data_IF_808676307881
#
_entry.id   IF_808676307881
#
_cell.length_a   1.000
_cell.length_b   1.000
_cell.length_c   1.000
_cell.angle_alpha   90.00
_cell.angle_beta   90.00
_cell.angle_gamma   90.00
#
_symmetry.space_group_name_H-M   'P 1'
#
loop_
_entity.id
_entity.type
_entity.pdbx_description
1 polymer ?
#
# COMPACT_ATOMS: atom_id res chain seq x y z
N UNK A 1 4.61 -15.83 21.95
CA UNK A 1 2.89 -16.10 22.09
C UNK A 1 3.12 -17.28 20.28
N UNK A 2 3.29 -18.05 20.27
CA UNK A 2 2.84 -18.64 19.26
C UNK A 2 1.88 -18.58 18.01
N UNK A 3 1.44 -18.24 17.54
CA UNK A 3 0.24 -17.89 16.77
C UNK A 3 1.23 -18.05 15.34
N UNK A 4 0.28 -18.88 14.38
CA UNK A 4 0.92 -19.44 13.32
C UNK A 4 0.44 -18.67 12.64
N UNK A 5 0.66 -18.55 10.79
CA UNK A 5 0.28 -17.41 10.16
C UNK A 5 0.15 -17.98 9.35
N UNK A 6 -1.10 -17.85 8.14
CA UNK A 6 -1.10 -18.43 7.18
C UNK A 6 -1.13 -17.22 5.77
N UNK A 7 -0.48 -17.29 4.98
CA UNK A 7 -0.32 -16.13 4.05
C UNK A 7 -1.41 -16.71 3.35
N UNK A 8 -1.96 -15.32 3.06
CA UNK A 8 -3.35 -15.58 1.52
C UNK A 8 -2.73 -15.36 0.02
N UNK A 9 -2.66 -16.01 -1.03
CA UNK A 9 -2.29 -15.50 -2.20
C UNK A 9 -2.69 -14.63 -2.98
N UNK A 10 -2.15 -13.89 -4.00
CA UNK A 10 -2.81 -12.83 -4.35
C UNK A 10 -2.53 -13.36 -5.99
N UNK A 11 -3.43 -12.50 -6.50
CA UNK A 11 -3.69 -12.77 -8.18
C UNK A 11 -2.57 -11.76 -9.18
N UNK A 12 -2.19 -11.62 -10.24
CA UNK A 12 -1.14 -10.91 -10.91
C UNK A 12 -1.21 -9.47 -10.78
N UNK A 13 -2.34 -8.57 -10.30
CA UNK A 13 -3.20 -7.56 -9.67
C UNK A 13 -2.43 -7.12 -8.27
N UNK A 14 -2.34 -8.42 -7.52
CA UNK A 14 -2.16 -7.69 -5.89
C UNK A 14 -3.20 -8.13 -5.42
N UNK A 15 -4.41 -8.48 -5.44
CA UNK A 15 -5.64 -8.65 -5.08
C UNK A 15 -6.07 -9.87 -4.97
N UNK A 16 -6.65 -10.28 -3.33
CA UNK A 16 -7.14 -11.53 -2.55
C UNK A 16 -7.98 -11.63 -3.33
N UNK A 17 -8.36 -13.32 -3.53
CA UNK A 17 -9.72 -13.95 -4.30
C UNK A 17 -10.12 -13.96 -3.00
N UNK A 18 -11.62 -12.93 -3.07
CA UNK A 18 -12.30 -14.35 -2.04
C UNK A 18 -12.56 -15.78 -1.76
N UNK A 19 -12.86 -16.61 -2.67
CA UNK A 19 -12.76 -17.48 -2.90
C UNK A 19 -11.26 -18.06 -2.03
N UNK A 20 -9.98 -17.46 -2.16
CA UNK A 20 -8.64 -17.98 -1.71
C UNK A 20 -8.89 -17.48 0.01
N UNK A 21 -9.51 -17.10 0.44
CA UNK A 21 -9.99 -16.86 1.98
C UNK A 21 -10.88 -17.48 2.43
N UNK A 22 -12.15 -17.47 1.77
CA UNK A 22 -12.83 -18.65 2.12
C UNK A 22 -11.96 -20.19 2.29
N UNK A 23 -11.66 -20.91 1.32
CA UNK A 23 -11.01 -21.85 1.32
C UNK A 23 -9.90 -22.13 2.48
N UNK A 24 -9.03 -21.24 2.41
CA UNK A 24 -8.15 -20.72 4.15
C UNK A 24 -8.60 -21.09 5.15
N UNK A 25 -9.66 -20.71 5.58
CA UNK A 25 -10.29 -20.37 6.52
C UNK A 25 -11.55 -22.06 6.76
N UNK A 26 -11.71 -22.71 5.90
CA UNK A 26 -12.82 -23.95 5.45
C UNK A 26 -11.24 -24.84 5.97
N UNK A 27 -9.58 -24.86 5.58
CA UNK A 27 -8.93 -25.15 5.49
C UNK A 27 -8.63 -25.53 7.08
N UNK A 28 -8.67 -24.19 7.95
CA UNK A 28 -8.47 -23.94 8.93
C UNK A 28 -9.06 -24.63 10.17
N UNK A 29 -10.69 -24.68 9.72
CA UNK A 29 -11.50 -25.42 10.33
C UNK A 29 -11.28 -27.01 10.79
N UNK A 30 -11.28 -27.46 9.27
CA UNK A 30 -10.52 -28.77 8.87
C UNK A 30 -9.47 -29.32 9.75
N UNK A 31 -8.29 -28.33 9.99
CA UNK A 31 -7.39 -29.09 10.94
C UNK A 31 -7.62 -28.94 12.23
N UNK A 32 -9.10 -28.41 12.51
CA UNK A 32 -9.21 -27.99 13.98
C UNK A 32 -8.18 -26.46 14.75
N UNK A 33 -8.05 -25.34 13.77
CA UNK A 33 -7.43 -24.04 14.07
C UNK A 33 -8.30 -23.24 14.79
N UNK A 34 -8.25 -22.52 15.68
CA UNK A 34 -8.80 -21.59 15.61
C UNK A 34 -8.33 -20.31 15.45
N UNK A 35 -9.05 -19.78 14.53
CA UNK A 35 -8.59 -18.44 13.82
C UNK A 35 -8.97 -17.20 14.41
N UNK A 36 -7.87 -16.46 15.02
CA UNK A 36 -8.31 -15.76 16.23
C UNK A 36 -7.73 -13.99 15.18
N UNK A 37 -7.94 -14.24 13.88
CA UNK A 37 -8.20 -12.99 13.20
C UNK A 37 -7.82 -13.49 11.62
N UNK A 38 -8.39 -12.41 10.67
CA UNK A 38 -8.32 -12.25 9.50
C UNK A 38 -7.80 -10.51 9.18
N UNK A 39 -6.46 -10.36 8.47
CA UNK A 39 -5.96 -9.59 8.82
C UNK A 39 -5.39 -9.22 7.22
N UNK A 40 -5.79 -8.38 6.00
CA UNK A 40 -5.42 -7.88 4.57
C UNK A 40 -5.75 -6.33 4.73
N UNK A 41 -4.46 -5.63 4.41
CA UNK A 41 -4.59 -4.32 3.48
C UNK A 41 -5.42 -3.71 2.94
N UNK A 42 -6.08 -2.71 2.97
CA UNK A 42 -7.01 -1.97 2.51
C UNK A 42 -6.61 -1.62 1.15
N UNK A 43 -5.11 -0.71 1.14
CA UNK A 43 -4.64 -0.60 -0.07
C UNK A 43 -3.07 -0.72 0.07
N UNK A 44 -2.35 -1.17 -1.21
CA UNK A 44 -1.23 -1.68 -0.97
C UNK A 44 -0.43 -0.31 -1.47
N UNK A 45 0.91 -0.45 -1.18
CA UNK A 45 1.89 0.31 -0.55
C UNK A 45 2.85 1.03 -1.50
N UNK A 46 3.00 -0.52 -2.52
CA UNK A 46 3.88 -0.68 -3.37
C UNK A 46 3.27 -0.49 -5.24
N UNK A 47 2.26 -0.98 -5.11
CA UNK A 47 1.56 -1.17 -6.45
C UNK A 47 -0.02 -0.69 -6.83
N UNK A 48 -0.27 0.05 -5.44
CA UNK A 48 -1.20 0.59 -4.92
C UNK A 48 -2.56 -0.07 -5.58
N UNK A 49 -2.93 -1.14 -5.57
CA UNK A 49 -4.47 -1.75 -5.67
C UNK A 49 -4.92 -1.65 -4.37
N UNK A 50 -6.23 -1.70 -4.26
CA UNK A 50 -7.13 -1.35 -3.14
C UNK A 50 -7.85 -2.73 -3.11
N UNK A 51 -8.30 -3.18 -2.26
CA UNK A 51 -9.03 -4.85 -1.56
C UNK A 51 -10.26 -4.48 -1.27
N UNK A 52 -11.14 -5.40 -1.81
CA UNK A 52 -12.69 -5.24 -1.43
C UNK A 52 -12.82 -6.14 -0.22
N UNK A 53 -12.69 -5.46 0.70
CA UNK A 53 -12.64 -5.26 1.94
C UNK A 53 -14.26 -5.53 2.65
N UNK A 54 -15.00 -4.77 2.31
CA UNK A 54 -16.43 -5.24 2.34
C UNK A 54 -16.74 -6.94 2.66
N UNK A 55 -16.24 -7.18 0.91
CA UNK A 55 -16.75 -8.80 0.98
C UNK A 55 -15.72 -9.63 1.32
N UNK A 56 -14.66 -9.39 1.89
CA UNK A 56 -13.47 -9.91 2.89
C UNK A 56 -14.01 -10.09 4.15
N UNK A 57 -14.15 -9.47 4.19
CA UNK A 57 -14.80 -8.88 6.20
C UNK A 57 -15.52 -10.10 6.40
N UNK A 58 -16.94 -9.59 5.09
CA UNK A 58 -17.94 -10.83 5.28
C UNK A 58 -17.54 -11.71 5.26
N UNK A 59 -17.07 -12.89 4.38
CA UNK A 59 -16.31 -14.10 4.67
C UNK A 59 -16.04 -14.60 5.53
N UNK A 60 -15.20 -13.26 6.74
CA UNK A 60 -15.03 -13.68 8.06
C UNK A 60 -15.67 -13.52 8.50
N UNK A 61 -16.62 -12.81 9.09
CA UNK A 61 -17.38 -12.71 9.81
C UNK A 61 -18.84 -14.09 9.99
N UNK A 62 -19.03 -14.53 8.54
CA UNK A 62 -19.77 -15.56 8.54
C UNK A 62 -19.12 -16.90 9.17
N UNK A 63 -18.03 -16.93 9.75
CA UNK A 63 -17.48 -17.73 10.25
C UNK A 63 -17.27 -17.54 11.87
N UNK A 64 -17.62 -16.06 12.53
CA UNK A 64 -17.46 -15.81 13.49
C UNK A 64 -15.67 -15.20 13.82
N UNK A 65 -15.34 -15.18 12.92
CA UNK A 65 -13.81 -14.64 13.07
C UNK A 65 -13.77 -13.15 12.88
N UNK A 66 -13.08 -12.16 13.60
CA UNK A 66 -12.65 -10.69 13.86
C UNK A 66 -12.22 -10.72 12.23
N UNK A 67 -12.21 -9.07 11.98
CA UNK A 67 -11.31 -9.19 10.48
C UNK A 67 -10.43 -7.82 10.92
N UNK A 68 -9.61 -7.64 10.52
CA UNK A 68 -8.93 -5.98 10.85
C UNK A 68 -8.22 -5.39 9.15
N UNK A 69 -8.08 -4.46 9.17
CA UNK A 69 -7.52 -4.04 8.12
C UNK A 69 -6.41 -2.71 8.28
N UNK A 70 -5.26 -2.78 7.50
CA UNK A 70 -4.14 -1.75 7.45
C UNK A 70 -4.77 -1.35 6.76
N UNK A 71 -5.15 0.51 6.55
CA UNK A 71 -5.85 1.35 6.10
C UNK A 71 -4.53 2.72 5.94
N UNK A 72 -3.68 2.49 6.38
CA UNK A 72 -2.36 2.82 6.66
C UNK A 72 -1.85 4.01 4.98
N UNK A 73 -2.22 3.55 4.05
CA UNK A 73 -1.97 4.17 2.69
C UNK A 73 -3.49 4.64 2.10
N UNK A 74 -4.25 4.46 2.61
CA UNK A 74 -5.92 4.44 2.62
C UNK A 74 -6.17 5.52 3.03
N UNK A 75 -6.47 6.05 4.14
CA UNK A 75 -6.85 7.35 4.74
C UNK A 75 -6.35 8.77 4.79
N UNK A 76 -7.04 8.95 4.02
CA UNK A 76 -6.40 10.89 3.77
C UNK A 76 -6.28 10.90 1.76
N UNK A 77 -6.84 9.69 1.27
CA UNK A 77 -6.53 9.42 0.15
C UNK A 77 -7.35 9.08 -0.87
N UNK A 78 -8.03 7.92 -0.31
CA UNK A 78 -9.07 7.46 -0.43
C UNK A 78 -10.48 7.72 0.16
N UNK A 79 -11.83 7.63 0.05
CA UNK A 79 -13.02 7.50 1.16
C UNK A 79 -13.07 6.32 2.25
N UNK A 80 -12.82 6.30 3.26
CA UNK A 80 -12.76 5.47 4.56
C UNK A 80 -13.88 5.52 5.58
N UNK A 81 -14.55 4.67 5.37
CA UNK A 81 -15.60 4.61 6.44
C UNK A 81 -15.65 3.04 6.86
N UNK A 82 -15.47 3.30 8.34
CA UNK A 82 -15.42 1.78 8.88
C UNK A 82 -16.77 1.15 9.21
N UNK A 83 -17.97 1.36 8.52
CA UNK A 83 -18.95 0.99 9.20
C UNK A 83 -19.50 0.34 7.58
N UNK A 84 -19.23 1.13 6.69
CA UNK A 84 -19.12 0.43 5.48
C UNK A 84 -17.85 -1.11 4.39
N UNK A 85 -16.89 -0.80 5.65
CA UNK A 85 -15.82 -1.21 5.53
C UNK A 85 -16.01 -2.85 6.21
N UNK A 86 -16.95 -2.17 7.23
CA UNK A 86 -17.55 -3.41 7.77
C UNK A 86 -16.45 -4.54 9.13
N UNK A 87 -15.50 -3.50 8.75
CA UNK A 87 -14.05 -4.29 10.03
C UNK A 87 -14.47 -4.05 11.49
N UNK A 88 -13.49 -4.97 12.40
CA UNK A 88 -13.72 -4.63 13.89
C UNK A 88 -12.65 -3.96 14.28
N UNK A 89 -11.33 -3.60 13.19
CA UNK A 89 -10.35 -3.07 13.38
C UNK A 89 -9.42 -2.52 12.31
N UNK A 90 -9.27 -1.06 12.53
CA UNK A 90 -8.32 -0.41 11.51
C UNK A 90 -7.64 0.33 12.24
N UNK A 91 -6.10 0.07 11.38
CA UNK A 91 -4.74 0.62 11.71
C UNK A 91 -4.43 1.67 10.81
N UNK A 92 -4.13 2.68 10.82
CA UNK A 92 -3.51 4.13 10.17
C UNK A 92 -2.16 5.00 10.99
N UNK A 93 -1.79 6.09 10.33
CA UNK A 93 -0.74 6.43 10.50
C UNK A 93 -0.63 7.64 10.18
N UNK A 94 -0.87 8.90 10.83
CA UNK A 94 -0.41 10.09 10.62
C UNK A 94 0.18 10.60 9.59
N UNK A 95 1.69 10.47 9.56
CA UNK A 95 2.36 11.17 8.53
C UNK A 95 2.13 10.84 7.14
N UNK A 96 1.29 9.73 7.02
CA UNK A 96 0.37 9.17 5.87
C UNK A 96 -0.30 10.36 4.94
N UNK A 97 -1.16 11.19 5.80
CA UNK A 97 -1.66 12.08 5.59
C UNK A 97 -1.20 13.36 6.22
N UNK A 98 0.09 14.02 6.40
CA UNK A 98 0.84 15.00 6.48
C UNK A 98 0.76 15.25 8.34
N UNK A 99 0.33 14.16 8.66
CA UNK A 99 0.54 14.70 10.03
C UNK A 99 1.67 14.15 11.09
N UNK A 100 1.39 14.58 12.29
CA UNK A 100 2.77 13.77 12.96
C UNK A 100 3.40 12.07 12.80
N UNK A 101 4.39 12.32 12.71
CA UNK A 101 5.44 11.27 12.57
C UNK A 101 5.37 10.82 14.24
N UNK A 102 5.48 9.23 13.99
CA UNK A 102 5.18 8.30 15.41
C UNK A 102 4.00 8.33 15.79
N UNK A 103 2.89 8.94 15.44
CA UNK A 103 1.56 8.93 15.80
C UNK A 103 0.90 8.01 14.74
N UNK A 104 -0.42 7.10 15.72
CA UNK A 104 -0.99 6.35 14.42
C UNK A 104 -2.45 6.30 15.77
N UNK A 105 -3.59 5.71 15.02
CA UNK A 105 -4.38 5.03 15.78
C UNK A 105 -4.54 4.18 15.08
N UNK A 106 -5.67 3.22 16.22
CA UNK A 106 -6.68 2.16 15.84
C UNK A 106 -7.65 1.97 16.29
N UNK A 107 -8.66 2.14 15.25
CA UNK A 107 -9.82 1.82 15.49
C UNK A 107 -10.07 0.45 15.81
N UNK A 108 -11.23 0.14 17.08
CA UNK A 108 -11.87 -0.71 17.28
C UNK A 108 -13.28 -0.56 17.44
N UNK A 109 -14.25 -1.46 16.85
CA UNK A 109 -15.54 -1.22 16.61
C UNK A 109 -16.25 -1.42 18.22
N UNK A 110 -16.93 -0.93 18.63
CA UNK A 110 -17.70 -1.57 19.56
C UNK A 110 -18.81 -2.83 19.73
N UNK A 111 -17.80 -3.23 21.13
CA UNK A 111 -18.10 -5.03 21.38
C UNK A 111 -16.94 -5.39 21.32
N UNK A 112 -16.23 -5.09 19.88
CA UNK A 112 -14.51 -5.60 19.88
C UNK A 112 -13.77 -5.38 20.79
N UNK A 113 -13.21 -6.27 21.57
CA UNK A 113 -11.86 -5.79 22.47
C UNK A 113 -10.36 -7.11 22.42
N UNK A 114 -8.47 -6.42 22.44
CA UNK A 114 -8.10 -7.16 22.58
C UNK A 114 -7.35 -6.69 23.82
N UNK A 115 -6.50 -7.73 24.35
CA UNK A 115 -5.53 -7.30 25.39
C UNK A 115 -4.90 -6.49 25.50
N UNK A 116 -4.58 -5.58 26.45
CA UNK A 116 -3.47 -3.97 26.28
C UNK A 116 -2.15 -4.86 25.92
N UNK A 117 -1.18 -4.31 24.87
CA UNK A 117 -0.21 -4.29 24.28
C UNK A 117 0.75 -4.26 25.48
N UNK A 118 0.75 -2.92 26.24
CA UNK A 118 1.39 -1.73 27.16
C UNK A 118 0.69 -2.11 28.19
N UNK A 119 0.76 -2.68 29.63
CA UNK A 119 0.23 -2.83 30.64
C UNK A 119 1.03 -1.16 31.41
N UNK A 120 -0.26 -0.88 32.37
CA UNK A 120 -0.18 -0.35 33.15
C UNK A 120 -1.05 0.91 33.67
N UNK A 121 -1.26 1.72 33.67
CA UNK A 121 -2.27 3.07 34.11
C UNK A 121 -3.13 2.63 33.08
N UNK A 122 -4.61 3.24 33.54
CA UNK A 122 -5.95 2.86 32.90
C UNK A 122 -5.81 3.58 31.51
N UNK A 123 -5.12 4.31 30.43
CA UNK A 123 -5.03 5.26 29.54
C UNK A 123 -5.45 4.54 28.41
N UNK A 124 -6.18 5.18 27.50
CA UNK A 124 -6.95 4.67 26.26
C UNK A 124 -7.74 3.37 26.72
N UNK A 125 -8.58 4.00 27.60
CA UNK A 125 -9.61 2.82 28.03
C UNK A 125 -9.24 1.24 28.51
N UNK A 126 -7.33 1.78 29.04
CA UNK A 126 -6.96 0.30 29.55
C UNK A 126 -6.52 -0.21 28.54
N UNK A 127 -6.42 0.12 27.32
CA UNK A 127 -6.12 -0.94 26.06
C UNK A 127 -4.14 -0.39 25.63
N UNK A 128 -4.04 1.14 25.84
CA UNK A 128 -2.58 1.36 25.76
C UNK A 128 -2.04 2.53 26.69
N UNK A 129 -1.47 1.88 28.16
CA UNK A 129 -0.98 2.47 29.03
C UNK A 129 0.15 3.69 28.53
N UNK A 130 0.12 4.93 29.50
CA UNK A 130 1.35 5.92 29.04
C UNK A 130 0.26 7.08 29.13
N UNK A 131 0.91 8.41 29.54
CA UNK A 131 0.72 9.50 29.55
C UNK A 131 0.27 9.56 27.90
N UNK A 132 -1.00 10.11 27.30
CA UNK A 132 -1.57 10.44 25.97
C UNK A 132 -0.96 11.73 25.71
N UNK A 133 -0.19 11.19 24.33
CA UNK A 133 0.61 12.50 23.72
C UNK A 133 -0.81 13.57 22.50
N UNK A 134 -1.01 14.37 23.47
CA UNK A 134 -2.19 15.49 23.12
C UNK A 134 -1.84 16.07 21.78
N UNK A 135 -0.50 16.65 21.85
CA UNK A 135 0.04 17.46 21.15
C UNK A 135 -0.17 16.63 19.99
N UNK A 136 0.36 15.51 19.69
CA UNK A 136 0.23 14.84 18.39
C UNK A 136 -1.53 14.27 18.04
N UNK A 137 -2.20 13.93 18.79
CA UNK A 137 -3.52 13.80 18.47
C UNK A 137 -4.16 14.77 18.18
N UNK A 138 -3.74 16.09 18.60
CA UNK A 138 -4.24 17.30 18.08
C UNK A 138 -3.82 17.54 16.74
N UNK A 139 -2.65 17.28 16.26
CA UNK A 139 -1.68 17.51 14.82
C UNK A 139 -2.68 16.29 13.82
N UNK A 140 -2.95 14.98 14.40
CA UNK A 140 -3.28 14.11 14.05
C UNK A 140 -4.52 14.93 13.35
N UNK A 141 -5.83 14.87 14.34
CA UNK A 141 -6.88 15.22 13.72
C UNK A 141 -6.91 16.22 12.74
N UNK A 142 -6.15 17.58 12.91
CA UNK A 142 -5.98 18.56 12.23
C UNK A 142 -5.77 18.20 10.56
N UNK A 143 -4.61 17.42 10.58
CA UNK A 143 -4.24 16.79 9.14
C UNK A 143 -5.03 16.00 9.15
N UNK A 144 -5.67 15.13 9.49
CA UNK A 144 -7.02 14.22 8.76
C UNK A 144 -8.24 15.27 8.70
N UNK A 145 -8.71 15.81 9.09
CA UNK A 145 -9.82 17.32 8.53
C UNK A 145 -9.14 17.95 7.30
N UNK A 146 -8.09 17.97 7.14
CA UNK A 146 -7.39 18.81 6.15
C UNK A 146 -7.51 17.74 4.93
N UNK A 147 -7.17 16.65 5.03
CA UNK A 147 -6.81 15.50 4.26
C UNK A 147 -8.10 14.75 4.09
N UNK A 148 -9.26 15.20 4.27
CA UNK A 148 -10.82 15.22 3.55
C UNK A 148 -11.32 16.33 3.23
N UNK A 149 -10.88 17.23 3.30
CA UNK A 149 -11.38 18.40 2.32
C UNK A 149 -11.23 18.01 0.96
N UNK A 150 -12.03 18.44 0.10
CA UNK A 150 -12.31 17.66 -1.34
C UNK A 150 -11.33 16.24 -1.89
N UNK A 151 -11.66 15.23 -0.60
CA UNK A 151 -10.79 14.42 -1.11
C UNK A 151 -11.03 13.31 -2.25
N UNK A 152 -12.40 13.68 -3.19
CA UNK A 152 -12.52 13.04 -4.03
C UNK A 152 -12.24 13.82 -5.39
N UNK A 153 -11.89 15.24 -4.98
CA UNK A 153 -11.50 16.41 -5.97
C UNK A 153 -10.10 15.92 -6.12
N UNK A 154 -9.30 15.91 -5.48
CA UNK A 154 -7.88 15.61 -5.07
C UNK A 154 -8.25 14.17 -5.60
N UNK A 155 -8.39 12.95 -5.69
CA UNK A 155 -7.69 11.96 -5.61
C UNK A 155 -8.48 11.87 -7.50
N UNK A 156 -9.49 11.98 -7.90
CA UNK A 156 -9.73 12.10 -9.23
C UNK A 156 -8.63 13.18 -10.20
N UNK A 157 -8.29 14.02 -9.48
CA UNK A 157 -7.32 15.33 -10.29
C UNK A 157 -5.89 14.30 -10.04
N UNK A 158 -5.40 13.39 -9.02
CA UNK A 158 -4.27 13.50 -8.98
C UNK A 158 -3.99 11.99 -9.94
N UNK A 159 -5.22 11.23 -9.71
CA UNK A 159 -5.35 9.52 -10.56
C UNK A 159 -5.32 10.52 -12.01
N UNK A 160 -6.03 11.26 -12.79
CA UNK A 160 -5.44 11.95 -13.89
C UNK A 160 -4.35 11.99 -14.46
N UNK A 161 -3.44 12.70 -13.53
CA UNK A 161 -1.74 13.15 -13.66
C UNK A 161 -1.27 11.50 -13.23
N UNK A 162 -1.45 10.81 -12.66
CA UNK A 162 -1.12 9.83 -12.68
C UNK A 162 -1.34 8.91 -13.98
N UNK A 163 -2.22 9.13 -14.50
CA UNK A 163 -2.59 8.08 -15.71
C UNK A 163 -2.00 8.33 -16.99
N UNK A 164 -1.56 9.83 -16.71
CA UNK A 164 -0.92 10.79 -17.81
C UNK A 164 0.74 10.33 -17.78
N UNK A 165 1.31 9.69 -16.91
CA UNK A 165 2.31 9.65 -16.69
C UNK A 165 2.82 8.13 -17.23
N UNK A 166 1.58 7.07 -16.33
CA UNK A 166 1.33 5.65 -16.68
C UNK A 166 1.75 5.31 -18.18
N UNK A 167 0.84 6.15 -18.75
CA UNK A 167 0.45 5.75 -20.80
C UNK A 167 1.84 6.56 -21.42
N UNK A 168 2.32 7.89 -20.90
CA UNK A 168 3.81 8.39 -21.29
C UNK A 168 4.71 7.32 -21.13
N UNK A 169 5.44 6.71 -20.03
CA UNK A 169 6.15 5.96 -19.45
C UNK A 169 6.18 4.66 -20.73
N UNK A 170 4.79 3.84 -20.27
CA UNK A 170 4.65 2.54 -21.24
C UNK A 170 5.04 2.93 -23.05
N UNK A 171 4.40 4.48 -23.47
CA UNK A 171 4.56 4.72 -24.90
C UNK A 171 5.70 4.95 -25.46
N UNK A 172 6.40 5.46 -24.28
CA UNK A 172 7.84 5.63 -24.54
C UNK A 172 9.00 4.70 -24.71
N UNK A 173 8.21 3.31 -23.76
CA UNK A 173 9.75 3.09 -22.90
C UNK A 173 9.64 1.56 -23.41
N UNK A 174 9.95 0.59 -24.26
CA UNK A 174 9.29 -1.06 -24.45
C UNK A 174 10.07 -1.42 -23.52
N UNK A 175 9.75 -2.49 -23.16
CA UNK A 175 9.92 -3.74 -21.66
C UNK A 175 9.73 -3.15 -20.67
N UNK A 176 8.11 -2.07 -20.60
CA UNK A 176 7.75 -1.85 -19.36
C UNK A 176 6.39 -2.45 -19.05
N UNK A 177 5.61 -2.43 -17.89
CA UNK A 177 4.60 -2.99 -18.01
C UNK A 177 4.24 -2.20 -16.25
N UNK A 178 2.98 -1.43 -16.03
CA UNK A 178 2.16 -1.10 -15.28
C UNK A 178 2.48 -2.49 -14.05
N UNK A 179 2.29 -1.96 -13.00
CA UNK A 179 1.96 -3.53 -12.19
C UNK A 179 0.65 -2.96 -11.20
N UNK A 180 0.07 -3.27 -10.42
CA UNK A 180 -0.92 -3.48 -9.29
C UNK A 180 -2.46 -3.50 -10.44
N UNK A 181 -3.30 -3.19 -10.09
CA UNK A 181 -4.52 -3.31 -10.54
C UNK A 181 -4.94 -2.24 -11.71
N UNK A 182 -5.46 -2.35 -12.73
CA UNK A 182 -5.72 -2.05 -13.82
C UNK A 182 -6.84 -0.82 -13.91
N UNK A 183 -7.87 -1.14 -12.84
CA UNK A 183 -9.23 -0.16 -13.27
C UNK A 183 -8.55 0.73 -12.32
N UNK A 184 -8.77 2.18 -12.62
CA UNK A 184 -8.16 3.16 -12.05
C UNK A 184 -8.82 3.80 -10.63
N UNK A 185 -10.16 3.30 -10.75
CA UNK A 185 -11.23 3.23 -9.46
C UNK A 185 -10.94 2.21 -8.08
N UNK A 186 -9.97 1.06 -8.63
CA UNK A 186 -9.63 0.25 -7.84
C UNK A 186 -8.21 0.10 -7.18
N UNK A 187 -7.31 1.27 -7.61
CA UNK A 187 -6.26 1.71 -6.76
C UNK A 187 -5.90 2.97 -6.23
N UNK A 188 -5.16 3.41 -5.72
CA UNK A 188 -4.96 4.33 -5.41
C UNK A 188 -4.25 5.99 -6.14
N UNK A 189 -4.86 6.93 -6.15
CA UNK A 189 -4.97 7.90 -7.26
C UNK A 189 -3.12 7.88 -7.09
N UNK A 190 -2.61 8.55 -6.05
CA UNK A 190 -0.81 8.59 -6.14
C UNK A 190 0.01 7.62 -6.67
N UNK A 191 -0.33 6.25 -6.50
CA UNK A 191 0.81 5.49 -6.98
C UNK A 191 0.70 4.90 -8.53
N UNK A 192 2.18 5.34 -9.04
CA UNK A 192 2.74 4.84 -10.42
C UNK A 192 3.75 3.89 -10.30
N UNK A 193 3.15 2.90 -10.23
CA UNK A 193 4.26 1.61 -10.01
C UNK A 193 4.22 0.60 -11.07
N UNK A 194 5.62 0.52 -11.72
CA UNK A 194 6.07 -0.27 -13.11
C UNK A 194 6.67 -1.22 -12.53
N UNK A 195 7.23 -2.28 -13.76
CA UNK A 195 8.12 -3.07 -13.76
C UNK A 195 8.79 -3.31 -14.75
N UNK A 196 10.37 -3.21 -14.77
CA UNK A 196 10.85 -2.55 -16.30
C UNK A 196 12.10 -3.94 -16.67
N UNK A 197 11.79 -4.33 -17.80
CA UNK A 197 12.57 -5.55 -18.28
C UNK A 197 14.51 -5.26 -18.41
N UNK A 198 14.83 -5.94 -17.91
CA UNK A 198 16.14 -5.85 -18.42
C UNK A 198 16.68 -4.58 -16.87
N UNK A 199 16.39 -3.98 -16.03
CA UNK A 199 16.51 -3.24 -15.56
C UNK A 199 17.22 -3.99 -13.92
N UNK A 200 18.20 -3.13 -13.39
CA UNK A 200 18.49 -2.61 -12.17
C UNK A 200 17.74 -1.05 -11.27
N UNK A 201 16.58 -1.78 -10.07
CA UNK A 201 15.49 -1.21 -10.01
C UNK A 201 16.60 0.52 -9.18
N UNK A 202 17.15 -0.35 -8.82
CA UNK A 202 18.61 0.39 -7.73
C UNK A 202 19.35 1.40 -8.32
N UNK A 203 19.75 1.28 -9.11
CA UNK A 203 20.44 1.85 -10.17
C UNK A 203 19.38 2.86 -10.90
N UNK A 204 18.55 2.67 -11.14
CA UNK A 204 17.45 3.42 -11.56
C UNK A 204 17.14 4.10 -10.87
N UNK A 205 16.66 4.39 -9.50
CA UNK A 205 16.73 5.03 -8.15
C UNK A 205 17.53 6.05 -8.10
N UNK A 206 18.71 5.38 -8.21
CA UNK A 206 19.92 6.41 -8.32
C UNK A 206 19.95 7.42 -9.52
N UNK A 207 20.26 7.01 -10.60
CA UNK A 207 19.92 8.00 -11.74
C UNK A 207 18.65 8.57 -11.77
N UNK A 208 17.49 8.42 -11.27
CA UNK A 208 15.88 9.02 -11.39
C UNK A 208 16.44 10.65 -10.11
N UNK A 209 16.86 10.01 -8.86
CA UNK A 209 17.65 11.02 -8.35
C UNK A 209 18.28 11.92 -8.59
N UNK A 210 20.02 11.78 -8.86
CA UNK A 210 20.30 12.48 -9.80
C UNK A 210 19.83 13.59 -10.71
N UNK A 211 18.50 12.88 -11.65
CA UNK A 211 17.70 13.93 -12.28
C UNK A 211 16.78 14.43 -11.65
N UNK A 212 16.81 14.52 -9.95
CA UNK A 212 15.81 15.53 -9.33
C UNK A 212 14.43 15.02 -9.62
N UNK A 213 14.06 13.67 -9.37
CA UNK A 213 13.30 12.54 -9.31
C UNK A 213 13.43 11.80 -8.26
N UNK A 214 12.72 11.68 -6.98
CA UNK A 214 12.60 11.19 -5.66
C UNK A 214 11.27 9.50 -6.34
N UNK A 215 12.21 8.39 -6.05
CA UNK A 215 11.29 7.44 -6.27
C UNK A 215 12.40 6.42 -5.55
N UNK A 216 10.97 5.27 -6.04
CA UNK A 216 11.64 3.64 -5.01
C UNK A 216 11.39 2.34 -5.42
N UNK A 217 11.87 1.35 -5.33
CA UNK A 217 12.45 0.10 -5.76
C UNK A 217 11.23 -0.25 -5.46
N UNK A 218 10.42 -0.46 -4.02
CA UNK A 218 9.34 -1.13 -3.29
C UNK A 218 8.72 -0.78 -2.65
N UNK A 219 9.18 -1.09 -1.34
CA UNK A 219 8.97 -0.58 0.20
C UNK A 219 9.82 -0.12 0.64
N UNK A 220 9.55 1.15 1.06
CA UNK A 220 10.86 1.69 1.32
C UNK A 220 11.20 1.71 2.86
N UNK A 221 10.74 0.57 3.26
CA UNK A 221 11.15 -0.28 4.77
C UNK A 221 12.11 -1.32 4.93
N UNK A 222 11.96 -1.68 3.11
CA UNK A 222 13.15 -2.76 2.94
C UNK A 222 14.58 -1.92 2.10
N UNK A 223 14.77 -0.73 2.31
CA UNK A 223 16.11 0.02 1.76
C UNK A 223 17.52 -0.91 2.06
N UNK A 224 18.29 -1.37 1.35
CA UNK A 224 19.39 -2.19 1.33
C UNK A 224 19.29 -3.76 1.56
N UNK A 225 17.51 -4.13 0.85
CA UNK A 225 18.07 -5.42 0.74
C UNK A 225 17.89 -5.73 -0.86
N UNK A 226 18.80 -6.90 -1.10
CA UNK A 226 19.06 -6.87 -2.40
C UNK A 226 18.51 -7.66 -3.18
N UNK A 227 17.02 -8.47 -2.48
CA UNK A 227 16.11 -8.80 -2.93
C UNK A 227 14.76 -8.68 -3.51
N UNK A 228 14.13 -9.36 -4.51
CA UNK A 228 13.31 -8.64 -5.02
C UNK A 228 11.46 -8.09 -4.40
N UNK A 229 10.63 -7.22 -4.77
CA UNK A 229 9.96 -6.92 -3.75
C UNK A 229 9.06 -8.43 -3.53
N UNK A 230 8.90 -8.64 -2.30
CA UNK A 230 7.78 -8.96 -1.90
C UNK A 230 6.42 -9.43 -2.88
N UNK A 231 5.79 -8.47 -2.41
CA UNK A 231 4.49 -7.82 -3.27
C UNK A 231 5.21 -8.32 -5.09
N UNK A 232 5.99 -8.20 -5.07
CA UNK A 232 6.01 -8.69 -6.58
C UNK A 232 6.07 -10.14 -7.30
N UNK A 233 6.87 -10.52 -6.43
CA UNK A 233 6.98 -11.93 -6.78
C UNK A 233 5.93 -12.80 -6.12
N UNK A 234 4.66 -12.35 -4.96
CA UNK A 234 3.71 -12.63 -4.46
C UNK A 234 2.80 -12.62 -5.95
N UNK A 235 2.67 -11.50 -6.60
CA UNK A 235 1.96 -11.23 -8.06
C UNK A 235 2.38 -12.03 -9.38
N UNK A 236 3.43 -13.08 -8.96
CA UNK A 236 3.99 -13.82 -10.19
C UNK A 236 4.88 -13.68 -10.90
N UNK A 237 5.42 -12.30 -10.78
CA UNK A 237 6.94 -12.24 -11.24
C UNK A 237 8.15 -12.47 -10.69
N UNK A 238 8.53 -13.55 -10.98
CA UNK A 238 8.94 -14.47 -10.75
C UNK A 238 11.01 -14.53 -12.02
N UNK A 239 10.79 -13.85 -12.73
CA UNK A 239 11.35 -14.07 -13.67
C UNK A 239 12.38 -12.70 -13.00
N UNK A 240 14.09 -12.87 -13.02
CA UNK A 240 15.12 -12.03 -12.40
C UNK A 240 15.10 -10.56 -13.76
N UNK A 241 14.71 -11.01 -14.57
CA UNK A 241 14.69 -10.09 -15.91
C UNK A 241 13.62 -8.96 -15.24
N UNK A 242 12.98 -9.26 -15.03
CA UNK A 242 11.82 -8.38 -14.66
C UNK A 242 11.72 -7.82 -13.30
N UNK A 243 11.62 -8.78 -12.48
CA UNK A 243 11.17 -8.70 -10.66
C UNK A 243 12.83 -7.75 -10.05
N UNK A 244 13.77 -7.52 -10.72
CA UNK A 244 15.00 -6.55 -9.94
C UNK A 244 14.29 -5.06 -10.30
N UNK A 245 13.86 -5.34 -11.55
CA UNK A 245 13.52 -3.63 -12.35
C UNK A 245 12.33 -2.92 -11.94
N UNK A 246 11.93 -3.22 -10.48
CA UNK A 246 10.76 -2.63 -10.21
C UNK A 246 10.74 -0.74 -10.07
N UNK A 247 10.41 0.07 -10.33
CA UNK A 247 10.22 1.04 -9.74
C UNK A 247 8.26 1.65 -9.64
N UNK A 248 8.70 2.88 -8.35
CA UNK A 248 7.63 3.20 -8.30
C UNK A 248 7.89 4.33 -7.46
N UNK A 249 6.90 5.37 -8.37
CA UNK A 249 6.72 6.89 -8.20
C UNK A 249 5.22 6.99 -7.54
N UNK A 250 5.55 7.94 -6.11
CA UNK A 250 3.82 8.12 -5.41
C UNK A 250 4.01 9.73 -6.02
N UNK A 251 2.92 10.22 -6.03
CA UNK A 251 2.65 11.74 -6.13
C UNK A 251 2.11 12.34 -4.77
N UNK A 252 2.70 13.17 -5.04
CA UNK A 252 2.63 14.36 -3.48
C UNK A 252 0.87 14.70 -4.15
N UNK A 253 0.18 15.23 -3.09
CA UNK A 253 -1.00 15.68 -3.17
C UNK A 253 -1.60 17.19 -4.08
N UNK A 254 -0.09 18.03 -4.06
CA UNK A 254 -0.07 18.94 -4.52
C UNK A 254 0.60 19.03 -5.56
N UNK A 255 0.81 17.99 -6.41
CA UNK A 255 1.24 17.28 -7.74
C UNK A 255 0.60 18.62 -8.44
N UNK A 256 1.94 19.06 -9.70
CA UNK A 256 1.20 20.05 -10.86
C UNK A 256 1.35 19.06 -11.95
N UNK A 257 0.43 20.03 -12.84
CA UNK A 257 1.07 19.20 -14.70
C UNK A 257 2.36 19.58 -14.70
N UNK A 258 3.22 20.52 -14.37
CA UNK A 258 4.72 20.85 -14.64
C UNK A 258 5.64 19.73 -14.58
N UNK A 259 5.34 19.42 -13.13
CA UNK A 259 5.99 17.94 -12.09
C UNK A 259 5.36 17.00 -13.16
N UNK A 260 4.06 16.75 -13.64
CA UNK A 260 4.22 15.33 -14.68
C UNK A 260 4.68 15.92 -15.79
N UNK A 261 4.57 16.75 -16.49
CA UNK A 261 5.77 17.24 -17.72
C UNK A 261 6.96 16.68 -17.41
N UNK A 262 7.70 17.04 -16.50
CA UNK A 262 8.81 16.36 -15.95
C UNK A 262 9.17 15.26 -15.70
N UNK A 263 8.36 14.40 -15.53
CA UNK A 263 8.54 13.24 -14.73
C UNK A 263 8.52 12.30 -16.22
N UNK A 264 7.30 12.79 -17.08
CA UNK A 264 7.10 11.90 -18.42
C UNK A 264 8.78 12.20 -19.67
N UNK A 265 9.31 13.31 -19.11
CA UNK A 265 10.63 13.13 -19.70
C UNK A 265 11.65 12.58 -19.05
N UNK A 266 12.14 12.44 -18.03
CA UNK A 266 13.23 12.03 -17.28
C UNK A 266 12.83 10.73 -17.29
N UNK A 267 11.43 10.21 -16.27
CA UNK A 267 11.66 8.85 -15.93
C UNK A 267 11.58 8.06 -17.55
N UNK A 268 11.19 8.06 -18.64
CA UNK A 268 11.63 7.16 -19.99
C UNK A 268 13.47 7.21 -20.24
N UNK A 269 13.89 8.33 -20.17
CA UNK A 269 15.26 8.09 -20.01
C UNK A 269 16.29 7.76 -18.94
N UNK A 270 15.81 7.88 -18.19
CA UNK A 270 16.35 7.13 -17.05
C UNK A 270 16.57 5.70 -16.51
N UNK A 271 15.08 4.96 -17.56
CA UNK A 271 15.02 3.74 -17.64
C UNK A 271 16.06 2.84 -18.81
N UNK A 272 15.97 4.14 -19.37
CA UNK A 272 17.01 3.97 -21.41
C UNK A 272 18.13 3.33 -20.46
N UNK A 273 18.42 4.45 -19.63
CA UNK A 273 20.50 4.94 -18.73
C UNK A 273 20.44 3.21 -17.98
N UNK A 274 19.31 3.07 -16.97
CA UNK A 274 19.85 2.16 -16.18
C UNK A 274 19.41 0.89 -17.60
N UNK A 275 18.68 0.78 -18.25
CA UNK A 275 19.35 -0.43 -18.62
C UNK A 275 20.24 -0.83 -19.48
N UNK A 276 20.89 0.13 -20.46
CA UNK A 276 22.28 0.21 -20.85
C UNK A 276 23.18 -0.33 -19.80
N UNK A 277 23.63 -0.05 -18.53
CA UNK A 277 24.12 0.06 -17.52
C UNK A 277 24.25 -0.96 -16.59
N UNK A 278 22.99 -1.84 -16.48
CA UNK A 278 22.79 -2.90 -15.35
C UNK A 278 23.20 -4.35 -15.72
N UNK A 279 23.85 -4.54 -17.44
CA UNK A 279 24.78 -5.40 -17.85
C UNK A 279 23.66 -6.93 -18.10
N UNK A 280 22.73 -6.86 -17.65
CA UNK A 280 21.76 -7.79 -18.49
C UNK A 280 21.94 -8.26 -20.26
N UNK A 281 22.33 -7.29 -20.54
CA UNK A 281 22.80 -7.63 -22.63
C UNK A 281 23.89 -8.03 -22.74
N UNK A 282 24.40 -9.34 -22.20
CA UNK A 282 25.05 -10.03 -22.76
C UNK A 282 25.12 -11.17 -22.33
#
# INVERSE_FOLDING_TARGET
MGADAAMLPVDGSGRVDPASLSDALDDAERAGADVALVSIILANNEVGTIEDIPVLAGISHERGIPFHTDAVQAVGHIPVDVDELGVDALSLSAHKFHGPRGTGALYLRDGFSIPPMVEGGGQERGLRSGTQDVASAVGMAAALEEACEDLEGRARRVGALRDRLVSTVLERTPGVRPTGEPDPHRRLPSIASFICHDVDGELLVVLLDRAGVAAATGSACSTGSTEPSHVITAMGWDDPSWNRGTLRLSLADDVTDRDIDLLCERVPRCIERARLLSGFSR
#
